data_IF_139532823994
#
_entry.id   IF_139532823994
#
_cell.length_a   1.000
_cell.length_b   1.000
_cell.length_c   1.000
_cell.angle_alpha   90.00
_cell.angle_beta   90.00
_cell.angle_gamma   90.00
#
_symmetry.space_group_name_H-M   'P 1'
#
loop_
_entity.id
_entity.type
_entity.pdbx_description
1 polymer ?
#
# COMPACT_ATOMS: atom_id res chain seq x y z
N UNK A 1 -21.54 16.01 -25.96
CA UNK A 1 -20.65 14.56 -25.19
C UNK A 1 -20.13 15.23 -23.81
N UNK A 2 -18.69 16.10 -24.26
CA UNK A 2 -18.10 17.18 -23.37
C UNK A 2 -18.88 18.09 -22.61
N UNK A 3 -19.37 18.94 -23.12
CA UNK A 3 -20.24 20.05 -22.73
C UNK A 3 -21.01 19.74 -22.10
N UNK A 4 -22.08 18.77 -22.11
CA UNK A 4 -23.37 18.30 -21.01
C UNK A 4 -22.87 18.13 -19.76
N UNK A 5 -21.43 17.44 -19.90
CA UNK A 5 -21.22 16.37 -18.67
C UNK A 5 -20.09 17.76 -17.73
N UNK A 6 -19.87 18.85 -18.52
CA UNK A 6 -19.27 19.88 -17.55
C UNK A 6 -19.59 21.10 -17.09
N UNK A 7 -18.92 21.75 -15.96
CA UNK A 7 -19.40 22.44 -15.37
C UNK A 7 -18.88 23.60 -15.30
N UNK A 8 -19.00 24.66 -15.30
CA UNK A 8 -18.25 26.31 -14.87
C UNK A 8 -17.29 26.24 -14.02
N UNK A 9 -16.01 26.56 -14.02
CA UNK A 9 -14.60 26.49 -13.41
C UNK A 9 -14.15 24.64 -13.09
N UNK A 10 -14.88 23.56 -13.71
CA UNK A 10 -13.57 22.46 -13.96
C UNK A 10 -12.60 22.30 -14.73
N UNK A 11 -11.92 21.77 -14.98
CA UNK A 11 -11.13 21.63 -15.71
C UNK A 11 -10.95 20.25 -16.21
N UNK A 12 -11.01 20.06 -17.26
CA UNK A 12 -10.43 18.55 -17.89
C UNK A 12 -9.08 17.95 -17.74
N UNK A 13 -9.13 16.90 -17.34
CA UNK A 13 -7.84 15.72 -17.30
C UNK A 13 -7.66 15.49 -18.89
N UNK A 14 -6.50 15.58 -19.75
CA UNK A 14 -7.00 14.84 -20.87
C UNK A 14 -5.46 14.41 -21.19
N UNK A 15 -5.18 13.28 -22.00
CA UNK A 15 -4.41 12.10 -21.82
C UNK A 15 -3.35 12.17 -23.36
N UNK A 16 -3.56 13.75 -23.77
CA UNK A 16 -2.70 13.95 -25.28
C UNK A 16 -2.52 15.62 -25.36
N UNK A 17 -1.79 16.02 -25.55
CA UNK A 17 -1.25 17.47 -25.77
C UNK A 17 -2.12 18.42 -27.46
N UNK A 18 -2.02 17.15 -27.87
CA UNK A 18 -3.23 17.72 -29.24
C UNK A 18 -4.56 17.78 -28.63
N UNK A 19 -4.84 17.47 -28.16
CA UNK A 19 -6.33 17.15 -27.53
C UNK A 19 -6.90 18.72 -26.66
N UNK A 20 -5.58 18.45 -25.82
CA UNK A 20 -5.70 19.51 -24.81
C UNK A 20 -5.81 21.07 -25.60
N UNK A 21 -4.89 21.35 -26.45
CA UNK A 21 -4.63 22.16 -27.26
C UNK A 21 -6.52 22.33 -28.35
N UNK A 22 -6.67 21.16 -28.73
CA UNK A 22 -8.13 21.34 -29.50
C UNK A 22 -9.29 21.93 -29.01
N UNK A 23 -9.42 21.10 -27.24
CA UNK A 23 -10.84 21.22 -27.12
C UNK A 23 -10.70 23.14 -25.77
N UNK A 24 -9.36 23.24 -25.60
CA UNK A 24 -8.79 24.31 -25.16
C UNK A 24 -9.88 25.59 -25.94
N UNK A 25 -9.28 25.25 -27.25
CA UNK A 25 -9.33 26.30 -28.10
C UNK A 25 -10.76 26.46 -29.22
N UNK A 26 -11.36 24.97 -29.22
CA UNK A 26 -12.55 25.10 -29.58
C UNK A 26 -13.96 25.27 -28.64
N UNK A 27 -13.59 24.21 -27.61
CA UNK A 27 -14.43 24.34 -26.30
C UNK A 27 -14.66 25.39 -25.33
N UNK A 28 -13.65 26.23 -25.60
CA UNK A 28 -13.21 26.88 -24.07
C UNK A 28 -13.25 25.97 -22.80
N UNK A 29 -12.87 24.86 -22.98
CA UNK A 29 -12.85 24.13 -21.36
C UNK A 29 -11.40 24.29 -21.09
N UNK A 30 -10.51 25.10 -19.78
CA UNK A 30 -9.65 24.61 -19.31
C UNK A 30 -9.27 23.09 -18.65
N UNK A 31 -7.79 22.55 -19.71
CA UNK A 31 -6.99 21.13 -19.75
C UNK A 31 -5.76 21.14 -19.06
N UNK A 32 -6.25 19.80 -18.11
CA UNK A 32 -4.94 19.21 -17.61
C UNK A 32 -4.42 18.16 -18.41
N UNK A 33 -2.98 18.84 -18.53
CA UNK A 33 -2.02 17.97 -19.07
C UNK A 33 -0.87 17.84 -18.59
N UNK A 34 -0.38 16.67 -17.40
CA UNK A 34 0.93 16.99 -16.61
C UNK A 34 1.29 15.55 -16.20
N UNK A 35 1.90 15.19 -15.46
CA UNK A 35 2.82 13.54 -15.20
C UNK A 35 1.40 13.36 -14.79
N UNK A 36 0.85 13.69 -13.10
CA UNK A 36 0.03 12.91 -12.45
C UNK A 36 -1.14 12.17 -13.66
N UNK A 37 -1.95 13.64 -14.78
CA UNK A 37 -2.82 13.32 -15.54
C UNK A 37 -2.57 12.31 -16.82
N UNK A 38 -1.13 12.05 -17.06
CA UNK A 38 -0.30 11.29 -17.66
C UNK A 38 -0.69 9.82 -16.69
N UNK A 39 0.05 9.73 -15.49
CA UNK A 39 -0.03 8.19 -14.77
C UNK A 39 -1.88 7.94 -14.39
N UNK A 40 -2.43 8.60 -14.84
CA UNK A 40 -3.81 8.12 -14.39
C UNK A 40 -4.61 7.60 -15.81
N UNK A 41 -4.02 8.77 -17.09
CA UNK A 41 -4.49 8.13 -18.39
C UNK A 41 -4.16 6.35 -18.43
N UNK A 42 -2.80 6.81 -18.28
CA UNK A 42 -2.17 5.47 -18.55
C UNK A 42 -2.98 3.81 -17.60
N UNK A 43 -3.17 4.51 -16.18
CA UNK A 43 -4.36 3.14 -15.24
C UNK A 43 -5.32 3.18 -15.93
N UNK A 44 -5.55 4.07 -16.31
CA UNK A 44 -7.40 3.96 -17.05
C UNK A 44 -7.79 3.26 -18.21
N UNK A 45 -6.42 3.28 -18.90
CA UNK A 45 -6.69 2.33 -20.14
C UNK A 45 -6.13 0.70 -19.33
N UNK A 46 -4.98 0.73 -18.94
CA UNK A 46 -5.20 -0.49 -18.45
C UNK A 46 -5.89 -1.69 -17.89
N UNK A 47 -7.02 -0.31 -16.98
CA UNK A 47 -8.15 -1.46 -16.40
C UNK A 47 -9.67 -0.63 -17.24
N UNK A 48 -9.61 -0.67 -18.17
CA UNK A 48 -10.63 -0.17 -19.19
C UNK A 48 -11.77 -1.30 -19.05
N UNK A 49 -11.00 -2.39 -19.61
CA UNK A 49 -12.16 -3.45 -19.69
C UNK A 49 -13.21 -4.07 -18.61
N UNK A 50 -12.19 -3.74 -17.45
CA UNK A 50 -12.47 -3.95 -16.33
C UNK A 50 -14.16 -2.90 -16.01
N UNK A 51 -13.52 -1.58 -15.94
CA UNK A 51 -14.63 -0.57 -15.58
C UNK A 51 -15.63 -0.59 -16.82
N UNK A 52 -15.33 -0.82 -17.94
CA UNK A 52 -16.10 -0.45 -19.22
C UNK A 52 -16.38 -1.97 -20.14
N UNK A 53 -16.69 -2.91 -19.17
CA UNK A 53 -16.79 -4.35 -20.42
C UNK A 53 -17.10 -4.29 -22.06
N UNK A 54 -18.04 -3.55 -22.48
CA UNK A 54 -18.00 -3.24 -23.39
C UNK A 54 -17.41 -2.64 -24.58
N UNK A 55 -16.29 -1.93 -24.08
CA UNK A 55 -15.08 -1.67 -24.59
C UNK A 55 -14.29 -2.20 -24.71
N UNK A 56 -13.71 -2.47 -26.73
CA UNK A 56 -13.04 -3.51 -27.53
C UNK A 56 -12.06 -2.57 -27.56
N UNK A 57 -11.70 -1.76 -27.41
CA UNK A 57 -10.55 -0.93 -27.67
C UNK A 57 -9.09 -1.84 -26.60
N UNK A 58 -8.31 -2.37 -27.57
CA UNK A 58 -7.13 -2.79 -27.17
C UNK A 58 -5.76 -2.00 -26.79
N UNK A 59 -5.08 -2.15 -25.84
CA UNK A 59 -3.80 -1.02 -25.83
C UNK A 59 -2.79 -1.16 -27.03
N UNK A 60 -2.78 0.01 -27.30
CA UNK A 60 -1.48 0.24 -29.09
C UNK A 60 -0.29 0.01 -28.37
N UNK A 61 0.84 -0.44 -29.28
CA UNK A 61 2.39 -0.37 -28.83
C UNK A 61 2.71 0.90 -28.25
N UNK A 62 2.02 2.11 -28.58
CA UNK A 62 2.37 3.71 -27.73
C UNK A 62 1.95 3.19 -26.53
N UNK A 63 0.94 2.70 -26.23
CA UNK A 63 0.29 3.08 -24.83
C UNK A 63 1.37 1.76 -24.04
N UNK A 64 1.87 0.68 -24.60
CA UNK A 64 2.36 -0.23 -24.08
C UNK A 64 4.11 0.11 -23.30
N UNK A 65 4.96 0.92 -24.36
CA UNK A 65 5.81 1.97 -24.33
C UNK A 65 5.63 2.08 -22.83
N UNK A 66 4.62 2.87 -22.07
CA UNK A 66 5.15 3.58 -20.82
C UNK A 66 4.44 1.97 -19.92
N UNK A 67 5.28 2.74 -18.75
CA UNK A 67 4.79 2.13 -17.52
C UNK A 67 4.97 2.71 -16.24
N UNK A 68 3.78 2.64 -15.68
CA UNK A 68 3.28 3.61 -14.57
C UNK A 68 4.53 3.30 -13.40
N UNK A 69 5.22 5.05 -13.09
CA UNK A 69 6.37 5.11 -12.27
C UNK A 69 6.13 4.74 -11.14
N UNK A 70 4.58 4.90 -10.37
CA UNK A 70 4.57 4.53 -9.38
C UNK A 70 4.30 2.66 -9.01
N UNK A 71 4.11 2.07 -10.10
CA UNK A 71 4.14 0.77 -10.23
C UNK A 71 5.28 0.30 -10.44
N UNK A 72 6.37 0.78 -11.30
CA UNK A 72 7.56 0.59 -11.38
C UNK A 72 8.31 0.57 -9.99
N UNK A 73 7.93 1.77 -9.53
CA UNK A 73 8.92 2.00 -7.96
C UNK A 73 8.40 1.12 -6.97
N UNK A 74 7.10 0.32 -6.93
CA UNK A 74 6.79 -0.69 -6.33
C UNK A 74 7.08 -1.97 -6.65
N UNK A 75 7.49 -2.65 -7.99
CA UNK A 75 8.35 -3.73 -8.27
C UNK A 75 9.44 -3.69 -8.22
N UNK A 76 10.20 -2.47 -8.26
CA UNK A 76 11.38 -2.63 -7.72
C UNK A 76 11.73 -2.60 -6.70
N UNK A 77 11.10 -1.88 -5.51
CA UNK A 77 11.05 -2.04 -4.26
C UNK A 77 11.29 -3.57 -3.90
N UNK A 78 10.49 -4.42 -4.41
CA UNK A 78 10.79 -6.22 -4.07
C UNK A 78 11.24 -6.86 -4.87
N UNK A 79 12.27 -6.39 -5.94
CA UNK A 79 12.97 -7.14 -6.57
C UNK A 79 12.72 -7.51 -8.13
N UNK A 80 11.29 -6.76 -8.60
CA UNK A 80 11.54 -6.79 -10.04
C UNK A 80 12.18 -6.12 -10.80
N UNK A 81 12.34 -6.98 -11.93
CA UNK A 81 12.71 -6.00 -13.49
C UNK A 81 11.55 -6.20 -14.67
N UNK A 82 11.19 -5.24 -14.41
CA UNK A 82 9.67 -5.31 -15.27
C UNK A 82 10.31 -3.99 -16.07
N UNK A 83 10.26 -4.46 -17.41
CA UNK A 83 10.09 -3.16 -18.86
C UNK A 83 8.85 -3.33 -18.99
N UNK A 84 8.46 -2.14 -19.73
CA UNK A 84 7.00 -1.67 -20.04
C UNK A 84 6.51 -2.46 -21.39
N UNK A 85 6.55 -3.93 -22.04
CA UNK A 85 6.24 -4.55 -22.43
C UNK A 85 5.91 -6.00 -22.12
N UNK A 86 6.56 -6.03 -20.97
CA UNK A 86 6.14 -7.25 -19.80
C UNK A 86 5.07 -6.84 -18.87
N UNK A 87 4.45 -5.52 -19.21
CA UNK A 87 3.14 -5.37 -18.59
C UNK A 87 2.07 -5.82 -18.49
N UNK A 88 1.13 -7.11 -17.86
CA UNK A 88 0.28 -7.54 -18.10
C UNK A 88 -0.87 -7.41 -16.67
N UNK A 89 -2.30 -7.77 -17.10
CA UNK A 89 -2.79 -7.78 -16.50
C UNK A 89 -2.94 -8.28 -14.46
N UNK A 90 -1.95 -9.19 -14.73
CA UNK A 90 -1.11 -10.17 -13.07
C UNK A 90 -0.29 -9.36 -13.27
N UNK A 91 0.28 -8.81 -13.85
CA UNK A 91 1.69 -7.78 -12.99
C UNK A 91 0.88 -6.97 -12.29
N UNK A 92 -0.12 -5.96 -13.22
CA UNK A 92 -0.59 -5.08 -12.61
C UNK A 92 -1.26 -5.28 -11.03
N UNK A 93 -1.80 -7.00 -11.11
CA UNK A 93 -3.02 -7.36 -9.34
C UNK A 93 -1.25 -7.14 -8.99
N UNK A 94 -0.41 -7.96 -9.33
CA UNK A 94 0.58 -8.09 -8.20
C UNK A 94 1.12 -6.94 -8.03
N UNK A 95 1.31 -5.72 -8.34
CA UNK A 95 1.89 -4.59 -7.86
C UNK A 95 0.93 -3.88 -7.02
N UNK A 96 -0.62 -3.87 -7.52
CA UNK A 96 -2.25 -3.40 -6.96
C UNK A 96 -1.87 -4.27 -5.60
N UNK A 97 -1.45 -5.93 -5.13
CA UNK A 97 -1.78 -6.30 -3.88
C UNK A 97 -0.20 -5.89 -3.11
N UNK A 98 0.77 -5.41 -3.64
CA UNK A 98 2.27 -5.40 -2.90
C UNK A 98 1.85 -4.04 -2.57
N UNK A 99 1.23 -3.21 -3.09
CA UNK A 99 1.05 -1.39 -2.88
C UNK A 99 -0.11 -1.43 -1.57
N UNK A 100 -0.79 -2.16 -2.10
CA UNK A 100 -2.10 -2.04 -0.48
C UNK A 100 -1.37 -2.74 0.61
N UNK A 101 -0.60 -4.11 0.32
CA UNK A 101 0.25 -4.39 1.53
C UNK A 101 0.74 -3.40 1.92
N UNK A 102 1.56 -3.14 1.81
CA UNK A 102 2.39 -1.68 2.30
C UNK A 102 1.47 -0.72 2.84
N UNK A 103 0.74 -0.38 2.34
CA UNK A 103 -0.09 0.63 2.94
C UNK A 103 -0.83 0.59 3.70
N UNK A 104 -1.53 -0.82 3.77
CA UNK A 104 -1.99 -1.51 5.32
C UNK A 104 -1.19 -1.06 6.60
N UNK A 105 -0.34 -1.84 6.25
CA UNK A 105 1.25 -1.99 7.30
C UNK A 105 1.58 0.02 7.39
N UNK A 106 1.73 0.69 6.73
CA UNK A 106 1.97 2.02 6.96
C UNK A 106 1.21 2.60 7.64
N UNK A 107 -0.10 2.63 7.35
CA UNK A 107 -1.23 3.18 8.04
C UNK A 107 -1.00 3.29 9.26
N UNK A 108 -0.25 1.82 10.07
CA UNK A 108 -0.07 2.21 11.61
C UNK A 108 1.20 2.54 12.25
N UNK A 109 2.00 2.95 11.09
CA UNK A 109 3.34 3.24 11.85
C UNK A 109 3.35 3.88 13.03
N UNK A 110 2.65 5.26 12.34
CA UNK A 110 2.78 6.27 14.19
C UNK A 110 2.32 5.75 15.27
N UNK A 111 1.33 4.94 14.99
CA UNK A 111 0.57 4.23 16.48
C UNK A 111 1.39 3.46 16.49
N UNK A 112 2.06 2.65 15.91
CA UNK A 112 3.26 1.49 16.50
C UNK A 112 4.37 1.88 16.59
N UNK A 113 4.91 3.12 16.46
CA UNK A 113 6.13 3.78 16.70
C UNK A 113 6.19 4.37 18.07
N UNK A 114 4.71 5.21 18.51
CA UNK A 114 4.40 5.80 19.27
C UNK A 114 4.30 4.81 20.70
N UNK A 115 3.32 3.66 20.35
CA UNK A 115 3.46 2.33 21.36
C UNK A 115 5.22 1.95 21.53
N UNK A 116 5.68 2.02 20.91
CA UNK A 116 6.91 1.19 20.73
C UNK A 116 7.94 2.37 21.71
N UNK A 117 8.26 3.33 21.47
CA UNK A 117 8.48 4.64 22.39
C UNK A 117 8.05 4.63 23.69
N UNK A 118 6.61 4.17 24.15
CA UNK A 118 5.80 3.96 25.64
C UNK A 118 6.03 2.69 26.29
N UNK A 119 6.48 1.87 25.01
CA UNK A 119 7.11 0.40 25.97
C UNK A 119 8.67 0.95 26.37
N UNK A 120 9.63 1.58 25.87
CA UNK A 120 10.84 2.19 26.63
C UNK A 120 10.55 3.17 27.67
N UNK A 121 9.68 4.14 27.90
CA UNK A 121 9.38 4.58 28.63
C UNK A 121 8.64 3.83 30.22
N UNK A 122 7.92 3.20 29.76
CA UNK A 122 6.95 2.03 31.29
C UNK A 122 8.20 1.65 31.39
N UNK A 123 8.73 0.75 30.53
CA UNK A 123 9.62 -0.70 30.95
C UNK A 123 10.87 -0.86 30.68
N UNK A 124 11.51 0.24 30.10
CA UNK A 124 13.00 0.16 29.35
C UNK A 124 13.23 -0.50 28.39
N UNK A 125 11.90 -1.29 27.84
CA UNK A 125 12.36 -1.81 26.94
C UNK A 125 12.52 -1.51 25.52
N UNK A 126 14.06 -1.13 24.38
CA UNK A 126 13.92 -0.51 23.67
C UNK A 126 13.14 -1.44 22.03
N UNK A 127 12.62 -0.11 21.70
CA UNK A 127 11.68 -0.91 20.28
C UNK A 127 12.57 -0.36 19.17
N UNK A 128 13.25 0.50 19.36
CA UNK A 128 13.88 1.07 18.17
C UNK A 128 13.96 0.68 16.90
N UNK A 129 14.93 -0.45 16.97
CA UNK A 129 15.19 -1.32 15.80
C UNK A 129 14.10 -2.24 15.42
N UNK A 130 12.72 -2.30 15.87
CA UNK A 130 11.68 -3.62 15.43
C UNK A 130 10.96 -2.41 14.29
N UNK A 131 10.91 -3.61 13.16
CA UNK A 131 9.72 -3.30 11.91
C UNK A 131 8.44 -2.87 12.83
N UNK A 132 7.52 -2.86 11.81
CA UNK A 132 5.85 -2.31 12.30
C UNK A 132 5.40 -3.77 12.80
N UNK A 133 5.52 -4.87 12.35
CA UNK A 133 5.07 -6.22 12.59
C UNK A 133 5.86 -6.65 14.07
N UNK A 134 6.78 -6.43 14.28
CA UNK A 134 7.59 -6.85 15.43
C UNK A 134 6.78 -5.95 16.69
N UNK A 135 6.70 -4.71 16.15
CA UNK A 135 6.68 -3.91 17.52
C UNK A 135 4.72 -4.15 17.37
N UNK A 136 3.72 -4.66 16.16
CA UNK A 136 2.47 -4.86 16.53
C UNK A 136 2.43 -6.09 17.14
N UNK A 137 2.99 -7.42 16.95
CA UNK A 137 3.52 -8.19 17.77
C UNK A 137 3.80 -8.02 19.14
N UNK A 138 4.50 -7.21 19.81
CA UNK A 138 5.02 -6.90 20.88
C UNK A 138 3.52 -6.53 21.62
N UNK A 139 2.84 -5.19 20.91
CA UNK A 139 1.34 -4.67 21.69
C UNK A 139 0.41 -5.70 21.93
N UNK A 140 0.06 -6.71 21.11
CA UNK A 140 -0.52 -7.68 20.83
C UNK A 140 -0.32 -8.59 22.12
N UNK A 141 1.03 -9.16 22.53
CA UNK A 141 1.67 -10.07 23.68
C UNK A 141 0.56 -9.25 24.89
N UNK A 142 1.08 -7.95 24.93
CA UNK A 142 0.83 -7.20 26.03
C UNK A 142 -0.46 -7.18 26.31
N UNK A 143 -1.20 -6.69 25.38
CA UNK A 143 -2.68 -7.18 25.27
C UNK A 143 -3.78 -8.28 25.81
N UNK A 144 -3.39 -9.75 25.18
CA UNK A 144 -3.13 -10.73 25.12
C UNK A 144 -2.13 -11.69 25.35
N UNK A 145 -2.33 -11.91 26.72
CA UNK A 145 -1.08 -12.84 26.85
C UNK A 145 -1.48 -14.69 27.11
N UNK A 146 -2.68 -14.79 26.76
CA UNK A 146 -3.17 -16.09 26.75
C UNK A 146 -2.88 -16.62 25.43
N UNK A 147 -3.07 -15.97 24.25
CA UNK A 147 -2.88 -16.57 22.85
C UNK A 147 -1.61 -16.90 22.53
N UNK A 148 -1.12 -18.09 22.22
CA UNK A 148 -0.03 -18.63 21.21
C UNK A 148 0.33 -18.10 20.15
N UNK A 149 0.72 -16.85 20.07
CA UNK A 149 1.45 -16.39 19.59
C UNK A 149 2.81 -16.89 19.08
N UNK A 150 3.19 -17.46 17.33
CA UNK A 150 4.13 -18.09 16.96
C UNK A 150 5.61 -17.35 17.34
N UNK A 151 6.13 -17.12 18.05
CA UNK A 151 7.87 -16.98 18.21
C UNK A 151 8.72 -17.98 17.86
N UNK A 152 9.77 -16.99 17.24
CA UNK A 152 10.95 -18.08 16.50
C UNK A 152 12.02 -17.35 16.05
N UNK A 153 13.35 -17.92 15.60
CA UNK A 153 14.49 -17.17 15.05
C UNK A 153 14.47 -17.33 13.80
N UNK A 154 13.20 -16.77 13.09
CA UNK A 154 12.73 -16.21 11.90
C UNK A 154 13.48 -15.11 11.95
N UNK A 155 14.00 -13.86 11.25
CA UNK A 155 14.02 -12.39 11.26
C UNK A 155 12.99 -11.96 10.99
N UNK A 156 11.86 -12.20 10.42
CA UNK A 156 10.26 -11.73 10.97
C UNK A 156 9.28 -11.91 12.37
N UNK A 157 9.95 -12.51 13.25
CA UNK A 157 9.43 -13.22 14.50
C UNK A 157 10.19 -12.26 15.36
N UNK A 158 9.67 -11.92 16.66
CA UNK A 158 9.97 -11.24 17.94
C UNK A 158 10.79 -12.32 17.66
N UNK A 159 11.98 -12.26 19.08
CA UNK A 159 12.93 -13.16 19.54
C UNK A 159 12.02 -13.84 20.91
N UNK A 160 12.75 -15.00 21.10
CA UNK A 160 11.92 -15.79 22.69
C UNK A 160 12.29 -14.80 24.18
N UNK A 161 13.86 -14.40 23.86
CA UNK A 161 14.00 -13.42 24.88
C UNK A 161 12.97 -12.24 25.18
N UNK A 162 12.71 -11.05 23.95
CA UNK A 162 11.94 -10.19 23.73
C UNK A 162 10.26 -10.28 24.46
N UNK A 163 9.93 -11.59 23.73
CA UNK A 163 8.81 -11.67 23.98
C UNK A 163 8.62 -12.14 25.89
N UNK A 164 9.76 -13.37 25.82
CA UNK A 164 9.67 -13.59 27.54
C UNK A 164 9.71 -12.34 28.46
N UNK A 165 10.75 -11.53 27.96
CA UNK A 165 10.51 -9.62 28.75
C UNK A 165 8.96 -9.45 28.62
N UNK A 166 8.76 -8.84 27.80
CA UNK A 166 7.20 -8.33 27.16
C UNK A 166 6.35 -9.33 28.42
N UNK A 167 6.36 -10.48 28.50
CA UNK A 167 4.92 -11.36 29.02
C UNK A 167 5.38 -11.34 30.64
N UNK A 168 6.36 -11.08 31.12
CA UNK A 168 6.69 -10.80 32.64
C UNK A 168 6.40 -9.35 32.97
N UNK A 169 6.47 -8.36 31.79
CA UNK A 169 6.21 -7.14 32.47
C UNK A 169 4.69 -6.64 31.57
N UNK A 170 4.17 -7.41 31.38
CA UNK A 170 2.98 -7.18 30.81
C UNK A 170 2.17 -6.72 32.07
N UNK A 171 1.90 -6.86 33.65
CA UNK A 171 0.86 -6.15 34.06
C UNK A 171 1.13 -4.87 34.39
N UNK A 172 2.41 -4.20 34.06
CA UNK A 172 2.74 -2.91 33.74
C UNK A 172 2.00 -2.09 32.95
N UNK A 173 1.45 -2.84 32.15
CA UNK A 173 0.26 -2.47 30.94
C UNK A 173 -1.14 -2.57 30.90
N UNK A 174 -1.19 -2.63 32.25
CA UNK A 174 -2.57 -3.14 32.57
C UNK A 174 -3.71 -2.07 32.62
N UNK A 175 -4.91 -2.57 31.40
CA UNK A 175 -5.31 -0.99 31.71
C UNK A 175 -5.37 0.22 30.72
N UNK A 176 -3.96 0.43 30.16
CA UNK A 176 -2.76 0.93 29.69
C UNK A 176 -3.07 0.88 28.22
N UNK A 177 -3.37 -0.42 27.42
CA UNK A 177 -3.46 -0.69 25.97
C UNK A 177 -4.79 -0.78 25.67
N UNK A 178 -5.56 -0.40 24.60
CA UNK A 178 -6.43 -0.96 24.13
C UNK A 178 -6.51 -2.24 22.84
N UNK A 179 -6.74 -3.09 24.24
CA UNK A 179 -6.85 -4.52 24.05
C UNK A 179 -7.24 -4.57 21.73
N UNK A 180 -8.53 -4.37 21.83
CA UNK A 180 -8.97 -4.86 20.43
C UNK A 180 -8.81 -3.49 19.52
N UNK A 181 -7.73 -2.95 19.50
CA UNK A 181 -7.23 -1.88 18.48
C UNK A 181 -5.54 -2.71 18.50
N UNK A 182 -5.26 -2.88 19.15
CA UNK A 182 -4.06 -4.39 19.37
C UNK A 182 -4.03 -5.41 18.83
N UNK A 183 -5.54 -6.00 18.90
CA UNK A 183 -5.39 -7.15 18.75
C UNK A 183 -5.70 -6.97 16.40
N UNK A 184 -6.53 -5.54 16.48
CA UNK A 184 -7.27 -5.71 14.90
C UNK A 184 -6.04 -5.32 14.08
N UNK A 185 -5.21 -4.30 14.95
CA UNK A 185 -4.04 -3.89 13.90
C UNK A 185 -2.97 -4.75 13.66
N UNK A 186 -2.58 -6.24 14.46
CA UNK A 186 -2.13 -7.11 14.42
C UNK A 186 -2.60 -8.00 13.14
N UNK A 187 -3.49 -8.17 13.48
CA UNK A 187 -4.84 -8.74 12.44
C UNK A 187 -4.44 -8.34 10.94
N UNK A 188 -4.53 -7.41 10.89
CA UNK A 188 -4.65 -6.19 9.27
C UNK A 188 -3.09 -6.67 9.28
N UNK A 189 -1.76 -6.54 9.76
CA UNK A 189 -1.10 -6.51 8.94
C UNK A 189 -0.10 -7.74 9.08
N UNK A 190 -0.70 -8.70 9.69
CA UNK A 190 -0.22 -10.53 9.63
C UNK A 190 -0.60 -10.77 8.17
N UNK A 191 -2.18 -10.39 7.87
CA UNK A 191 -3.19 -10.60 6.59
C UNK A 191 -1.94 -9.79 6.13
N UNK A 192 -1.42 -8.36 5.96
CA UNK A 192 -0.90 -7.89 4.78
C UNK A 192 0.34 -8.37 4.26
N UNK A 193 1.29 -9.19 5.01
CA UNK A 193 1.98 -9.99 5.03
C UNK A 193 2.12 -11.26 4.24
N UNK A 194 1.04 -11.90 4.78
CA UNK A 194 0.47 -13.21 4.13
C UNK A 194 0.75 -12.90 2.52
N UNK A 195 -0.05 -12.16 2.29
CA UNK A 195 0.23 -11.49 0.69
C UNK A 195 1.80 -11.35 0.50
N UNK A 196 2.60 -10.39 1.20
CA UNK A 196 3.94 -10.43 0.13
C UNK A 196 5.04 -11.07 0.03
N UNK A 197 4.63 -12.30 1.35
CA UNK A 197 5.19 -13.80 1.39
C UNK A 197 4.66 -14.54 0.03
N UNK A 198 3.40 -14.42 -0.40
CA UNK A 198 3.25 -15.16 -1.82
C UNK A 198 4.20 -15.42 -3.00
N UNK A 199 4.48 -16.56 -3.14
CA UNK A 199 5.60 -16.42 -4.18
C UNK A 199 4.89 -16.51 -5.31
N UNK A 200 4.90 -14.85 -6.22
CA UNK A 200 4.40 -14.35 -7.27
C UNK A 200 5.09 -15.17 -8.64
N UNK A 201 4.76 -15.35 -8.93
CA UNK A 201 5.82 -15.96 -10.19
C UNK A 201 4.97 -14.97 -11.55
N UNK A 202 5.81 -13.98 -11.68
CA UNK A 202 5.71 -14.08 -13.39
C UNK A 202 5.35 -14.63 -14.54
#
# INVERSE_FOLDING_TARGET
MIRSHHSSGQKLAVGRSDYKRIIEAKLKIHCLFDEPVMELMWGLKNIMKSLVPAETCELTTEDRRHMSKGMQLILNKYGFKVEPEMVDEDLITIATALYESDYCVNRFAEFLHRGGKYLKEVSGIDCQNLDLQKLATALKLLSYLKEKIKTGTSSEMLSEDMASTLVDQAHMYERKLHKGTCLNIYKEILFSRAVRSRRWCP
#
